data_IF_033960538460
#
_entry.id   IF_033960538460
#
_cell.length_a   1.000
_cell.length_b   1.000
_cell.length_c   1.000
_cell.angle_alpha   90.00
_cell.angle_beta   90.00
_cell.angle_gamma   90.00
#
_symmetry.space_group_name_H-M   'P 1'
#
loop_
_entity.id
_entity.type
_entity.pdbx_description
1 polymer ?
#
# COMPACT_ATOMS: atom_id res chain seq x y z
N UNK A 1 3.65 -29.57 -33.29
CA UNK A 1 4.31 -30.15 -31.69
C UNK A 1 5.13 -28.70 -31.04
N UNK A 2 5.02 -27.82 -32.39
CA UNK A 2 6.08 -26.71 -31.79
C UNK A 2 5.59 -25.22 -31.38
N UNK A 3 4.17 -25.28 -31.73
CA UNK A 3 3.34 -24.13 -30.99
C UNK A 3 3.31 -24.20 -29.41
N UNK A 4 3.15 -25.68 -28.94
CA UNK A 4 3.19 -25.47 -27.01
C UNK A 4 4.31 -25.10 -26.58
N UNK A 5 5.74 -25.20 -27.45
CA UNK A 5 6.79 -24.97 -26.82
C UNK A 5 7.01 -23.35 -26.60
N UNK A 6 6.18 -22.63 -27.21
CA UNK A 6 6.09 -21.28 -27.12
C UNK A 6 5.34 -20.39 -26.04
N UNK A 7 4.64 -21.35 -25.47
CA UNK A 7 3.56 -21.24 -24.49
C UNK A 7 3.80 -21.20 -22.89
N UNK A 8 5.02 -22.71 -23.07
CA UNK A 8 5.49 -22.45 -21.77
C UNK A 8 6.59 -20.75 -21.36
N UNK A 9 7.61 -20.91 -22.29
CA UNK A 9 8.48 -19.64 -22.57
C UNK A 9 7.89 -18.67 -22.07
N UNK A 10 6.13 -17.73 -22.47
CA UNK A 10 5.89 -16.88 -21.84
C UNK A 10 5.66 -17.23 -20.34
N UNK A 11 5.28 -18.22 -19.45
CA UNK A 11 4.79 -18.30 -18.21
C UNK A 11 5.14 -17.49 -17.36
N UNK A 12 6.40 -17.62 -17.17
CA UNK A 12 7.05 -16.58 -16.26
C UNK A 12 6.88 -14.86 -16.60
N UNK A 13 6.37 -14.75 -17.37
CA UNK A 13 6.46 -12.95 -17.89
C UNK A 13 4.76 -12.32 -16.68
N UNK A 14 4.02 -13.28 -16.36
CA UNK A 14 2.93 -13.30 -15.95
C UNK A 14 3.23 -13.46 -13.98
N UNK A 15 4.26 -13.47 -13.65
CA UNK A 15 4.84 -12.75 -12.64
C UNK A 15 4.04 -11.33 -11.75
N UNK A 16 3.06 -11.55 -11.00
CA UNK A 16 2.82 -10.00 -10.97
C UNK A 16 3.57 -10.04 -9.29
N UNK A 17 3.86 -8.99 -9.47
CA UNK A 17 5.00 -8.34 -8.09
C UNK A 17 3.52 -8.20 -7.21
N UNK A 18 3.55 -8.63 -5.67
CA UNK A 18 2.72 -7.93 -5.08
C UNK A 18 2.91 -6.48 -4.50
N UNK A 19 1.77 -6.12 -5.08
CA UNK A 19 1.32 -4.84 -4.87
C UNK A 19 1.78 -4.71 -3.59
N UNK A 20 2.97 -3.51 -2.75
CA UNK A 20 3.41 -3.24 -1.62
C UNK A 20 1.99 -2.10 -1.17
N UNK A 21 2.03 -2.70 0.25
CA UNK A 21 0.60 -1.87 1.00
C UNK A 21 1.32 -1.16 2.50
N UNK A 22 1.04 -0.02 1.79
CA UNK A 22 1.71 1.11 3.23
C UNK A 22 1.04 2.29 3.85
N UNK A 23 1.42 1.68 5.36
CA UNK A 23 0.52 2.65 6.30
C UNK A 23 1.73 3.35 6.86
N UNK A 24 1.30 5.02 7.01
CA UNK A 24 2.33 5.95 7.58
C UNK A 24 1.59 6.68 9.05
N UNK A 25 2.60 6.45 9.68
CA UNK A 25 2.63 7.50 11.05
C UNK A 25 3.41 7.91 11.43
N UNK A 26 2.92 9.43 11.63
CA UNK A 26 3.33 10.51 11.78
C UNK A 26 3.35 11.50 10.15
N UNK A 27 2.76 12.90 10.73
CA UNK A 27 2.75 13.85 9.21
C UNK A 27 4.17 13.64 8.49
N UNK A 28 5.22 13.94 9.32
CA UNK A 28 6.27 13.58 8.38
C UNK A 28 7.02 12.56 7.82
N UNK A 29 6.56 11.83 8.39
CA UNK A 29 6.26 10.25 7.26
C UNK A 29 5.81 10.24 6.39
N UNK A 30 4.44 10.46 6.58
CA UNK A 30 3.35 10.58 4.89
C UNK A 30 3.85 11.72 4.00
N UNK A 31 4.63 12.88 4.64
CA UNK A 31 4.74 14.36 4.01
C UNK A 31 6.10 13.43 2.84
N UNK A 32 7.37 12.59 3.74
CA UNK A 32 7.92 12.04 3.09
C UNK A 32 7.64 11.08 1.89
N UNK A 33 7.01 10.26 2.20
CA UNK A 33 6.45 9.25 1.09
C UNK A 33 5.93 10.09 0.08
N UNK A 34 5.44 11.25 0.13
CA UNK A 34 4.57 11.83 -1.23
C UNK A 34 5.33 12.30 -1.95
N UNK A 35 6.60 13.55 -1.10
CA UNK A 35 8.04 13.09 -1.76
C UNK A 35 8.52 12.67 -2.62
N UNK A 36 8.63 11.22 -2.18
CA UNK A 36 9.27 10.29 -2.58
C UNK A 36 8.37 9.44 -4.11
N UNK A 37 7.10 10.47 -4.04
CA UNK A 37 6.26 9.77 -5.54
C UNK A 37 6.13 8.44 -5.02
N UNK A 38 5.72 7.87 -4.00
CA UNK A 38 5.55 6.32 -3.35
C UNK A 38 4.00 6.27 -2.66
N UNK A 39 3.32 7.40 -3.08
CA UNK A 39 1.82 7.40 -2.40
C UNK A 39 1.17 6.43 -3.44
N UNK A 40 1.03 5.70 -4.27
CA UNK A 40 0.57 4.67 -5.12
C UNK A 40 0.63 3.38 -3.94
N UNK A 41 1.60 2.58 -3.10
CA UNK A 41 1.56 2.42 -2.15
C UNK A 41 0.37 2.54 -0.99
N UNK A 42 0.45 3.77 -0.69
CA UNK A 42 -0.64 3.84 0.40
C UNK A 42 -1.65 3.54 0.61
N UNK A 43 -1.87 2.75 1.91
CA UNK A 43 -3.54 2.22 2.03
C UNK A 43 -4.13 2.84 3.08
N UNK A 44 -3.17 3.31 4.34
CA UNK A 44 -3.92 4.31 5.30
C UNK A 44 -2.94 5.36 6.22
N UNK A 45 -3.45 6.20 7.17
CA UNK A 45 -2.70 7.36 7.90
C UNK A 45 -3.29 7.22 9.08
N UNK A 46 -1.88 7.94 10.05
CA UNK A 46 -2.48 8.40 11.16
C UNK A 46 -2.87 9.64 11.05
N UNK A 47 -3.96 9.79 12.81
CA UNK A 47 -4.42 10.91 12.81
C UNK A 47 -3.76 12.53 12.30
N UNK A 48 -2.34 12.35 12.57
CA UNK A 48 -1.55 13.78 12.43
C UNK A 48 -1.64 13.83 10.98
N UNK A 49 -1.57 12.71 10.06
CA UNK A 49 -1.13 12.72 8.77
C UNK A 49 -2.26 13.73 7.80
N UNK A 50 -2.33 15.08 7.98
CA UNK A 50 -2.75 16.46 7.57
C UNK A 50 -2.39 16.73 6.10
N UNK A 51 -1.44 16.44 5.85
CA UNK A 51 -0.19 16.94 4.31
C UNK A 51 0.26 15.81 3.44
N UNK A 52 0.40 15.86 2.55
CA UNK A 52 -0.47 16.90 1.35
C UNK A 52 -2.20 17.05 2.13
N UNK A 53 -3.22 17.40 1.21
CA UNK A 53 -4.43 17.26 1.20
C UNK A 53 -4.81 16.26 0.29
N UNK A 54 -4.28 15.42 -0.43
CA UNK A 54 -4.76 13.92 -0.95
C UNK A 54 -4.74 12.98 0.18
N UNK A 55 -3.54 13.28 1.23
CA UNK A 55 -3.74 12.11 2.11
C UNK A 55 -4.71 12.27 3.49
N UNK A 56 -5.60 13.29 3.23
CA UNK A 56 -6.87 12.87 3.90
C UNK A 56 -7.69 12.10 3.16
N UNK A 57 -7.45 11.51 2.06
CA UNK A 57 -8.44 10.89 1.85
C UNK A 57 -8.50 9.55 1.53
N UNK A 58 -7.20 9.33 2.85
CA UNK A 58 -6.76 7.88 3.35
C UNK A 58 -7.32 7.46 4.38
N UNK A 59 -7.81 6.55 4.59
CA UNK A 59 -8.06 6.07 5.48
C UNK A 59 -7.22 5.97 6.68
N UNK A 60 -7.88 6.73 8.00
CA UNK A 60 -7.43 6.86 9.33
C UNK A 60 -7.35 5.59 10.13
N UNK A 61 -6.10 5.64 10.77
CA UNK A 61 -5.91 4.28 11.63
C UNK A 61 -5.80 4.66 13.24
N UNK A 62 -6.07 6.07 13.15
CA UNK A 62 -5.87 6.61 14.84
C UNK A 62 -4.93 7.34 14.89
N UNK A 63 -4.68 7.54 15.84
CA UNK A 63 -3.62 8.38 16.83
C UNK A 63 -2.38 7.62 16.93
N UNK A 64 -0.88 7.73 16.05
CA UNK A 64 0.28 7.06 16.19
C UNK A 64 0.66 6.43 17.45
N UNK A 65 0.13 7.28 19.00
CA UNK A 65 0.45 7.03 20.38
C UNK A 65 -0.65 5.88 21.00
N UNK A 66 -1.41 6.02 20.62
CA UNK A 66 -2.77 5.15 20.52
C UNK A 66 -3.64 4.36 19.47
N UNK A 67 -2.66 3.43 18.63
CA UNK A 67 -2.82 2.98 17.60
C UNK A 67 -3.79 1.93 17.67
N UNK A 68 -5.18 1.36 16.63
CA UNK A 68 -6.02 0.42 16.66
C UNK A 68 -4.96 -1.20 16.15
N UNK A 69 -5.00 -1.94 16.65
CA UNK A 69 -4.03 -2.77 16.15
C UNK A 69 -5.25 -4.03 14.67
N UNK A 70 -6.74 -3.70 15.27
CA UNK A 70 -7.61 -4.75 14.69
C UNK A 70 -7.91 -3.64 13.71
N UNK A 71 -7.72 -2.23 13.15
CA UNK A 71 -8.06 -1.51 12.39
C UNK A 71 -6.71 -1.70 11.18
N UNK A 72 -5.63 -1.96 11.68
CA UNK A 72 -4.34 -1.98 10.79
C UNK A 72 -4.59 -3.58 9.86
N UNK A 73 -4.43 -4.17 10.63
CA UNK A 73 -4.77 -5.92 10.29
C UNK A 73 -5.86 -6.03 9.38
N UNK A 74 -7.43 -5.52 9.33
CA UNK A 74 -8.32 -5.02 8.42
C UNK A 74 -7.81 -4.92 7.14
N UNK A 75 -6.85 -3.57 7.37
CA UNK A 75 -5.81 -3.56 5.87
C UNK A 75 -5.62 -4.52 4.74
N UNK A 76 -4.99 -5.52 5.66
CA UNK A 76 -4.01 -6.92 5.04
C UNK A 76 -5.23 -7.17 4.15
N UNK A 77 -6.46 -7.01 3.69
CA UNK A 77 -7.11 -8.18 3.10
C UNK A 77 -6.52 -8.48 1.62
N UNK A 78 -5.80 -9.69 1.85
CA UNK A 78 -5.42 -10.16 0.96
C UNK A 78 -5.55 -10.91 -0.02
N UNK A 79 -7.05 -11.76 0.14
CA UNK A 79 -7.94 -12.57 -0.36
C UNK A 79 -9.56 -12.81 0.17
N UNK A 80 -10.28 -12.47 -0.53
CA UNK A 80 -11.92 -12.93 -0.31
C UNK A 80 -12.46 -13.06 -1.63
#
# INVERSE_FOLDING_TARGET
MMRWLLLLIAFPLLSHAAVERLVTLGGDVTEIVYALHAEESLVARDSTSSWPPAAQKLPDVGYLRQLNAEGILALRRSWC
#
